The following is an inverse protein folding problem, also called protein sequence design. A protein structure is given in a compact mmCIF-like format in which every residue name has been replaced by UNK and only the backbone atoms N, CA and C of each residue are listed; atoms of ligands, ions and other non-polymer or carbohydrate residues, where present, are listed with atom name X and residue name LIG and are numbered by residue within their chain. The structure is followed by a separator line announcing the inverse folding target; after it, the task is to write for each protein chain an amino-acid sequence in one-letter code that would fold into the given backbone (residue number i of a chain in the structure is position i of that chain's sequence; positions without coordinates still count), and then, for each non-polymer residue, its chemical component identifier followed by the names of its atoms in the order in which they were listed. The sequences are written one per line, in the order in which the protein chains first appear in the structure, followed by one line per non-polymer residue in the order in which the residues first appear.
data_IF_128724749119
#
_entry.id   IF_128724749119
#
_cell.length_a   1.000
_cell.length_b   1.000
_cell.length_c   1.000
_cell.angle_alpha   90.00
_cell.angle_beta   90.00
_cell.angle_gamma   90.00
#
_symmetry.space_group_name_H-M   'P 1'
#
loop_
_entity.id
_entity.type
_entity.pdbx_description
1 polymer ?
#
# COMPACT_ATOMS: atom_id res chain seq x y z
N UNK A 1 -102.84 -13.33 7.36
CA UNK A 1 -102.88 -12.78 6.38
C UNK A 1 -102.70 -14.30 5.42
N UNK A 2 -103.75 -14.26 4.09
CA UNK A 2 -103.69 -15.40 3.53
C UNK A 2 -102.52 -15.35 2.37
N UNK A 3 -102.00 -16.44 2.24
CA UNK A 3 -100.73 -16.30 1.09
C UNK A 3 -101.44 -16.80 -0.08
N UNK A 4 -101.26 -15.26 -1.02
CA UNK A 4 -102.05 -15.09 -2.40
C UNK A 4 -101.66 -15.16 -3.54
N UNK A 5 -99.90 -15.79 -3.01
CA UNK A 5 -99.32 -16.65 -4.45
C UNK A 5 -99.29 -17.72 -4.82
N UNK A 6 -99.64 -18.36 -5.60
CA UNK A 6 -99.68 -19.80 -5.98
C UNK A 6 -98.35 -19.90 -5.87
N UNK A 7 -98.13 -21.30 -5.63
CA UNK A 7 -96.80 -21.85 -5.67
C UNK A 7 -95.74 -21.93 -6.49
N UNK A 8 -96.30 -21.94 -8.24
CA UNK A 8 -95.39 -21.74 -9.08
C UNK A 8 -94.44 -20.70 -8.94
N UNK A 9 -95.56 -19.22 -8.77
CA UNK A 9 -95.13 -17.85 -9.15
C UNK A 9 -94.17 -17.56 -8.14
N UNK A 10 -94.26 -18.21 -6.95
CA UNK A 10 -93.30 -18.17 -6.02
C UNK A 10 -91.74 -18.97 -6.14
N UNK A 11 -91.97 -19.74 -6.79
CA UNK A 11 -90.57 -20.38 -7.29
C UNK A 11 -90.14 -19.58 -8.51
N UNK A 12 -90.89 -18.43 -9.42
CA UNK A 12 -90.24 -18.07 -10.49
C UNK A 12 -89.76 -17.09 -10.29
N UNK A 13 -90.08 -16.32 -9.33
CA UNK A 13 -89.18 -15.31 -8.01
C UNK A 13 -88.34 -15.35 -7.46
N UNK A 14 -88.00 -16.81 -7.14
CA UNK A 14 -87.23 -17.26 -6.40
C UNK A 14 -86.07 -17.23 -7.68
N UNK A 15 -86.39 -18.00 -8.52
CA UNK A 15 -85.37 -18.24 -9.30
C UNK A 15 -84.96 -17.04 -10.05
N UNK A 16 -85.56 -16.18 -10.62
CA UNK A 16 -84.98 -14.93 -10.90
C UNK A 16 -84.25 -13.65 -10.30
N UNK A 17 -84.60 -13.98 -8.48
CA UNK A 17 -83.46 -13.37 -7.64
C UNK A 17 -82.39 -14.01 -7.54
N UNK A 18 -82.38 -15.49 -7.80
CA UNK A 18 -80.84 -16.27 -7.76
C UNK A 18 -80.26 -15.56 -8.99
N UNK A 19 -80.81 -15.40 -10.09
CA UNK A 19 -80.19 -14.95 -11.53
C UNK A 19 -79.52 -13.79 -11.00
N UNK A 20 -80.30 -12.93 -10.43
CA UNK A 20 -80.01 -11.31 -10.62
C UNK A 20 -78.62 -11.57 -9.62
N UNK A 21 -78.79 -12.51 -8.63
CA UNK A 21 -77.66 -12.72 -7.37
C UNK A 21 -76.31 -12.84 -8.27
N UNK A 22 -76.56 -13.64 -9.41
CA UNK A 22 -75.48 -14.50 -9.61
C UNK A 22 -74.68 -13.94 -10.83
N UNK A 23 -75.74 -13.03 -11.81
CA UNK A 23 -75.19 -11.95 -12.43
C UNK A 23 -74.64 -10.76 -11.25
N UNK A 24 -75.05 -9.96 -10.16
CA UNK A 24 -74.12 -9.31 -9.44
C UNK A 24 -72.49 -9.66 -9.31
N UNK A 25 -72.67 -11.43 -8.87
CA UNK A 25 -71.47 -11.89 -8.42
C UNK A 25 -70.43 -12.14 -9.41
N UNK A 26 -70.89 -12.23 -10.52
CA UNK A 26 -70.55 -12.39 -11.66
C UNK A 26 -69.33 -11.09 -12.82
N UNK A 27 -70.88 -10.08 -12.27
CA UNK A 27 -69.96 -8.43 -12.34
C UNK A 27 -68.78 -8.14 -11.60
N UNK A 28 -69.44 -8.33 -10.37
CA UNK A 28 -68.39 -8.22 -9.17
C UNK A 28 -66.70 -8.68 -9.08
N UNK A 29 -67.24 -10.13 -9.61
CA UNK A 29 -65.46 -11.14 -10.06
C UNK A 29 -64.73 -10.23 -11.37
N UNK A 30 -65.25 -10.29 -12.41
CA UNK A 30 -65.19 -9.46 -13.44
C UNK A 30 -64.36 -8.00 -13.13
N UNK A 31 -65.18 -7.31 -12.29
CA UNK A 31 -64.09 -5.93 -11.71
C UNK A 31 -62.96 -6.29 -11.37
N UNK A 32 -63.18 -7.31 -10.40
CA UNK A 32 -62.20 -7.54 -8.90
C UNK A 32 -60.83 -8.67 -10.19
N UNK A 33 -60.92 -8.90 -11.04
CA UNK A 33 -60.08 -9.51 -11.68
C UNK A 33 -59.41 -8.79 -13.03
N UNK A 34 -60.53 -7.75 -13.37
CA UNK A 34 -59.59 -6.81 -13.86
C UNK A 34 -58.88 -5.45 -13.09
N UNK A 35 -59.13 -5.54 -12.06
CA UNK A 35 -58.55 -4.25 -11.31
C UNK A 35 -57.30 -4.95 -10.96
N UNK A 36 -57.10 -6.14 -10.15
CA UNK A 36 -55.99 -7.09 -10.45
C UNK A 36 -55.38 -7.21 -11.07
N UNK A 37 -55.54 -7.76 -12.28
CA UNK A 37 -54.66 -7.53 -13.80
C UNK A 37 -53.69 -6.07 -13.79
N UNK A 38 -54.38 -5.17 -13.57
CA UNK A 38 -53.70 -3.46 -14.06
C UNK A 38 -53.01 -3.46 -12.73
N UNK A 39 -53.11 -4.27 -11.84
CA UNK A 39 -52.43 -3.58 -9.98
C UNK A 39 -50.92 -4.79 -10.57
N UNK A 40 -51.21 -6.02 -11.39
CA UNK A 40 -49.59 -6.56 -11.95
C UNK A 40 -48.81 -5.85 -13.17
N UNK A 41 -49.98 -5.16 -13.78
CA UNK A 41 -49.03 -4.22 -14.51
C UNK A 41 -48.52 -3.23 -14.35
N UNK A 42 -48.60 -2.64 -13.54
CA UNK A 42 -48.08 -1.54 -13.05
C UNK A 42 -46.78 -1.91 -12.11
N UNK A 43 -46.90 -2.79 -11.03
CA UNK A 43 -45.87 -3.52 -10.60
C UNK A 43 -44.41 -4.15 -11.41
N UNK A 44 -45.26 -4.68 -12.44
CA UNK A 44 -44.16 -5.28 -13.79
C UNK A 44 -43.28 -3.80 -14.40
N UNK A 45 -44.14 -3.00 -14.56
CA UNK A 45 -43.60 -1.45 -15.58
C UNK A 45 -42.25 -1.51 -14.44
N UNK A 46 -43.13 -0.98 -13.04
CA UNK A 46 -42.46 -0.27 -11.56
C UNK A 46 -40.89 -0.99 -11.52
N UNK A 47 -40.98 -2.47 -11.31
CA UNK A 47 -39.74 -3.24 -11.50
C UNK A 47 -38.75 -3.37 -12.43
N UNK A 48 -39.79 -3.07 -13.65
CA UNK A 48 -38.34 -3.05 -15.38
C UNK A 48 -38.08 -1.61 -15.08
N UNK A 49 -38.59 -0.57 -14.45
CA UNK A 49 -38.10 0.68 -14.60
C UNK A 49 -36.77 0.77 -14.06
N UNK A 50 -37.00 0.47 -12.84
CA UNK A 50 -36.00 0.68 -11.73
C UNK A 50 -34.38 -0.67 -12.21
N UNK A 51 -34.80 -1.78 -12.85
CA UNK A 51 -33.62 -2.03 -13.35
C UNK A 51 -32.90 -1.50 -14.69
N UNK A 52 -33.83 -1.13 -15.54
CA UNK A 52 -33.23 -0.10 -16.67
C UNK A 52 -32.17 0.83 -15.40
N UNK A 53 -33.23 2.10 -14.83
CA UNK A 53 -32.50 2.62 -14.16
C UNK A 53 -31.15 2.65 -13.24
N UNK A 54 -30.65 1.25 -12.68
CA UNK A 54 -30.28 0.75 -11.78
C UNK A 54 -28.52 0.48 -12.90
N UNK A 55 -29.08 -0.78 -14.20
CA UNK A 55 -28.24 -1.07 -15.20
C UNK A 55 -27.85 0.05 -16.02
N UNK A 56 -28.30 1.30 -16.25
CA UNK A 56 -27.65 2.25 -16.19
C UNK A 56 -26.56 2.91 -15.73
N UNK A 57 -26.90 2.89 -14.36
CA UNK A 57 -26.08 3.86 -13.16
C UNK A 57 -24.97 3.12 -13.23
N UNK A 58 -25.27 1.80 -12.96
CA UNK A 58 -23.84 0.16 -13.40
C UNK A 58 -23.05 0.14 -14.14
N UNK A 59 -23.18 0.71 -15.30
CA UNK A 59 -22.73 0.57 -16.74
C UNK A 59 -21.89 2.13 -16.62
N UNK A 60 -22.57 3.19 -16.19
CA UNK A 60 -22.02 3.78 -16.14
C UNK A 60 -20.59 4.09 -15.50
N UNK A 61 -20.61 3.60 -14.47
CA UNK A 61 -19.99 3.27 -13.22
C UNK A 61 -18.76 2.36 -13.79
N UNK A 62 -18.94 1.44 -14.00
CA UNK A 62 -17.98 0.43 -14.80
C UNK A 62 -16.66 1.09 -15.92
N UNK A 63 -17.94 1.85 -16.64
CA UNK A 63 -16.93 2.66 -17.73
C UNK A 63 -16.20 3.93 -17.00
N UNK A 64 -16.47 3.92 -16.05
CA UNK A 64 -15.83 5.35 -15.36
C UNK A 64 -14.77 4.63 -14.22
N UNK A 65 -15.00 3.71 -13.77
CA UNK A 65 -13.69 2.71 -13.01
C UNK A 65 -12.98 2.41 -13.87
N UNK A 66 -13.15 1.60 -15.44
CA UNK A 66 -12.47 0.90 -16.42
C UNK A 66 -11.36 2.19 -17.37
N UNK A 67 -11.99 3.31 -16.92
CA UNK A 67 -11.06 4.31 -17.30
C UNK A 67 -10.35 4.96 -16.78
N UNK A 68 -10.46 5.02 -15.55
CA UNK A 68 -9.84 5.39 -14.29
C UNK A 68 -8.75 4.39 -13.64
N UNK A 69 -8.84 2.39 -13.68
CA UNK A 69 -8.05 1.92 -13.66
C UNK A 69 -6.66 1.88 -14.29
N UNK A 70 -6.13 2.61 -15.55
CA UNK A 70 -5.07 2.75 -16.20
C UNK A 70 -4.68 4.30 -15.77
N UNK A 71 -4.86 4.77 -15.34
CA UNK A 71 -4.57 5.88 -14.29
C UNK A 71 -3.90 5.52 -13.04
N UNK A 72 -4.90 4.81 -12.37
CA UNK A 72 -4.32 4.48 -11.12
C UNK A 72 -3.29 3.79 -11.02
N UNK A 73 -3.19 2.47 -11.82
CA UNK A 73 -1.99 1.92 -12.09
C UNK A 73 -0.71 2.34 -12.52
N UNK A 74 -1.45 3.65 -13.35
CA UNK A 74 0.12 4.86 -13.49
C UNK A 74 0.43 5.45 -12.14
N UNK A 75 -0.41 6.12 -11.21
CA UNK A 75 -0.16 6.20 -10.26
C UNK A 75 0.80 5.83 -9.25
N UNK A 76 0.19 4.78 -8.67
CA UNK A 76 0.75 3.50 -8.20
C UNK A 76 2.45 3.05 -8.34
N UNK A 77 2.77 3.15 -10.09
CA UNK A 77 3.89 2.44 -10.55
C UNK A 77 5.04 3.51 -10.25
N UNK A 78 4.39 5.03 -10.81
CA UNK A 78 5.11 6.24 -10.34
C UNK A 78 5.42 6.43 -8.69
N UNK A 79 4.65 6.55 -8.12
CA UNK A 79 4.87 6.40 -6.25
C UNK A 79 5.95 5.61 -6.00
N UNK A 80 5.84 3.93 -6.23
CA UNK A 80 6.69 3.19 -6.51
C UNK A 80 8.35 3.05 -6.94
N UNK A 81 8.19 4.14 -8.14
CA UNK A 81 9.74 4.41 -8.50
C UNK A 81 10.26 5.62 -7.69
N UNK A 82 9.13 6.56 -7.48
CA UNK A 82 9.51 7.64 -6.54
C UNK A 82 9.99 7.36 -5.56
N UNK A 83 9.38 6.47 -4.48
CA UNK A 83 9.90 5.50 -3.27
C UNK A 83 11.32 5.65 -3.56
N UNK A 84 11.31 4.78 -4.66
CA UNK A 84 12.85 3.82 -5.29
C UNK A 84 13.58 4.84 -5.16
N UNK A 85 13.72 6.04 -5.77
CA UNK A 85 15.05 7.04 -5.53
C UNK A 85 14.85 7.65 -4.43
N UNK A 86 13.47 7.69 -3.78
CA UNK A 86 13.37 8.49 -2.66
C UNK A 86 14.60 7.64 -1.67
N UNK A 87 14.34 6.38 -1.05
CA UNK A 87 15.09 5.40 -0.38
C UNK A 87 16.36 5.56 -0.75
N UNK A 88 17.23 5.29 -1.98
CA UNK A 88 18.49 5.95 -2.78
C UNK A 88 19.07 6.95 -2.37
N UNK A 89 18.64 7.71 -2.50
CA UNK A 89 19.08 9.17 -1.95
C UNK A 89 19.21 9.07 -0.76
N UNK A 90 18.40 9.09 0.25
CA UNK A 90 18.20 9.16 1.77
C UNK A 90 19.38 7.76 2.29
N UNK A 91 19.72 6.66 1.59
CA UNK A 91 20.31 5.89 2.00
C UNK A 91 21.66 6.17 1.41
N UNK A 92 22.30 7.11 0.98
CA UNK A 92 23.61 7.37 0.11
C UNK A 92 24.53 7.86 1.32
N UNK A 93 25.59 7.04 1.18
CA UNK A 93 26.64 7.76 2.24
C UNK A 93 27.68 8.53 1.62
N UNK A 94 27.29 9.55 1.98
CA UNK A 94 28.70 10.50 1.71
C UNK A 94 29.99 10.12 1.60
N UNK A 95 30.71 9.56 0.89
CA UNK A 95 32.01 9.21 1.50
C UNK A 95 32.78 10.54 1.47
N UNK A 96 32.92 11.50 0.76
CA UNK A 96 33.70 12.70 0.95
C UNK A 96 33.85 13.12 2.26
N UNK A 97 32.45 13.47 3.36
CA UNK A 97 32.41 13.69 4.76
C UNK A 97 33.64 12.41 5.90
N UNK A 98 33.46 10.83 5.26
CA UNK A 98 33.82 10.50 5.86
C UNK A 98 35.42 10.27 5.64
N UNK A 99 36.38 10.58 4.42
CA UNK A 99 37.40 10.65 4.19
C UNK A 99 37.77 12.02 5.04
N UNK A 100 37.16 12.89 4.90
CA UNK A 100 37.47 14.42 5.59
C UNK A 100 37.79 14.16 6.88
N UNK A 101 37.06 13.55 7.64
CA UNK A 101 36.93 13.10 9.34
C UNK A 101 38.07 12.03 8.91
N UNK A 102 38.19 11.08 8.36
CA UNK A 102 39.48 10.33 8.69
C UNK A 102 40.95 10.87 8.42
N UNK A 103 40.74 11.89 7.10
CA UNK A 103 42.25 12.33 7.25
C UNK A 103 42.73 13.47 8.02
N UNK A 104 41.33 14.58 8.79
CA UNK A 104 42.08 15.46 9.98
C UNK A 104 42.47 14.62 10.98
N UNK A 105 42.91 12.92 11.16
CA UNK A 105 42.83 12.27 12.11
C UNK A 105 44.66 11.88 12.30
N UNK A 106 44.76 12.27 10.62
CA UNK A 106 46.77 11.23 10.51
C UNK A 106 47.22 12.07 11.07
N UNK A 107 48.22 12.06 11.74
CA UNK A 107 49.27 13.04 11.75
C UNK A 107 50.41 13.55 10.91
N UNK A 108 50.94 14.70 11.14
CA UNK A 108 51.77 15.26 9.79
C UNK A 108 53.26 14.59 10.21
N UNK A 109 53.58 14.11 8.71
CA UNK A 109 54.95 12.77 9.01
C UNK A 109 54.43 11.12 8.86
N UNK A 110 53.38 10.88 8.26
CA UNK A 110 52.72 9.90 8.15
C UNK A 110 52.05 10.11 6.67
N UNK A 111 52.03 9.05 5.79
CA UNK A 111 51.78 8.66 4.45
C UNK A 111 50.90 7.51 4.51
N UNK A 112 49.81 7.49 3.73
CA UNK A 112 48.66 6.57 3.03
C UNK A 112 49.37 5.96 1.95
N UNK A 113 49.32 4.61 1.44
CA UNK A 113 49.48 4.13 0.33
C UNK A 113 48.01 3.08 0.25
N UNK A 114 47.06 3.01 0.95
CA UNK A 114 46.17 2.34 0.90
C UNK A 114 45.10 2.52 1.58
N UNK A 115 43.74 3.18 0.89
CA UNK A 115 42.53 3.16 1.22
C UNK A 115 41.14 2.46 1.04
N UNK A 116 40.73 1.74 1.34
CA UNK A 116 39.84 0.83 1.16
C UNK A 116 38.43 1.34 2.26
N UNK A 117 37.24 1.26 1.67
CA UNK A 117 35.97 1.74 2.32
C UNK A 117 34.81 0.12 1.91
N UNK A 118 34.35 -0.15 2.60
CA UNK A 118 33.68 -1.35 1.94
C UNK A 118 31.92 -1.20 3.26
N UNK A 119 30.60 -1.26 2.99
CA UNK A 119 29.80 -1.65 3.09
C UNK A 119 29.69 -2.82 4.30
N UNK A 120 29.49 -2.67 5.11
CA UNK A 120 29.07 -3.80 6.03
C UNK A 120 27.60 -4.74 5.91
N UNK A 121 27.33 -5.75 5.28
CA UNK A 121 26.40 -6.10 4.61
C UNK A 121 25.09 -6.50 5.53
N UNK A 122 25.70 -6.57 6.68
CA UNK A 122 24.62 -7.13 7.60
C UNK A 122 24.29 -5.42 8.73
N UNK A 123 24.58 -4.26 8.65
CA UNK A 123 23.64 -3.41 9.54
C UNK A 123 23.64 -2.35 8.16
N UNK A 124 23.04 -1.88 8.04
CA UNK A 124 22.81 -0.60 7.19
C UNK A 124 23.65 0.56 8.29
N UNK A 125 24.33 1.07 7.48
CA UNK A 125 25.41 2.83 8.09
C UNK A 125 26.13 1.90 8.70
N UNK A 126 26.83 1.02 8.80
CA UNK A 126 27.91 0.41 9.38
C UNK A 126 29.46 0.12 7.73
N UNK A 127 30.07 1.31 8.14
CA UNK A 127 31.18 1.08 7.16
C UNK A 127 33.04 0.72 7.47
N UNK A 128 32.73 -0.75 6.94
CA UNK A 128 34.46 -1.19 7.03
C UNK A 128 35.61 -0.21 6.70
N UNK A 129 36.58 -0.05 7.11
CA UNK A 129 37.72 1.14 6.44
C UNK A 129 39.13 -0.11 6.89
N UNK A 130 39.76 -0.56 5.77
CA UNK A 130 41.23 -0.47 6.30
C UNK A 130 41.99 0.51 5.09
N UNK A 131 42.89 0.73 5.89
CA UNK A 131 43.82 1.88 6.09
C UNK A 131 45.14 1.73 6.27
N UNK A 132 46.25 1.17 5.15
CA UNK A 132 47.66 1.21 4.85
C UNK A 132 48.24 2.15 4.52
N UNK A 133 49.62 2.10 5.54
CA UNK A 133 50.77 3.31 4.84
C UNK A 133 52.11 3.38 6.00
N UNK A 134 52.55 4.09 6.01
CA UNK A 134 54.18 4.08 6.21
C UNK A 134 53.75 5.62 7.70
N UNK A 135 54.79 4.74 8.70
CA UNK A 135 54.60 6.27 10.25
C UNK A 135 56.47 6.12 10.21
N UNK A 136 56.96 7.16 10.16
CA UNK A 136 58.57 7.38 10.46
C UNK A 136 58.71 6.62 11.64
N UNK A 137 58.13 6.82 12.79
CA UNK A 137 58.70 6.58 14.21
C UNK A 137 57.15 5.65 14.71
N UNK A 138 57.43 5.02 15.90
CA UNK A 138 56.98 4.51 16.80
C UNK A 138 55.50 5.81 17.46
N UNK A 139 56.22 6.32 17.40
CA UNK A 139 55.38 7.30 18.39
C UNK A 139 54.41 7.72 17.71
N UNK A 140 54.52 8.25 16.67
CA UNK A 140 53.60 8.88 15.54
C UNK A 140 52.86 7.96 14.98
N UNK A 141 52.98 6.70 15.22
CA UNK A 141 51.58 5.52 14.70
C UNK A 141 51.02 5.35 16.03
N UNK A 142 51.64 6.06 17.21
CA UNK A 142 50.79 5.55 18.48
C UNK A 142 49.70 6.88 18.59
N UNK A 143 50.21 8.36 18.05
CA UNK A 143 49.40 9.80 17.92
C UNK A 143 48.15 8.98 17.22
N UNK A 144 49.09 8.21 15.79
CA UNK A 144 47.20 8.62 14.94
C UNK A 144 46.51 7.35 15.72
N UNK A 145 46.66 6.23 16.59
CA UNK A 145 46.07 5.04 17.12
C UNK A 145 45.14 6.20 18.05
N UNK A 146 45.67 6.69 18.95
CA UNK A 146 44.78 7.86 19.87
C UNK A 146 44.04 8.77 19.24
N UNK A 147 44.31 9.35 17.88
CA UNK A 147 43.48 10.35 17.43
C UNK A 147 42.36 9.44 16.58
N UNK A 148 42.77 8.41 16.42
CA UNK A 148 41.52 7.71 15.80
C UNK A 148 40.54 6.98 17.46
N UNK A 149 41.00 6.44 18.19
CA UNK A 149 40.22 5.96 19.45
C UNK A 149 39.36 7.47 19.92
N UNK A 150 39.80 8.53 19.66
CA UNK A 150 39.24 9.48 20.22
C UNK A 150 37.88 9.82 19.70
N UNK A 151 37.99 9.45 18.36
CA UNK A 151 36.66 10.15 17.93
C UNK A 151 35.43 8.79 18.02
N UNK A 152 34.43 9.36 18.42
CA UNK A 152 33.15 8.79 18.84
C UNK A 152 32.50 7.73 17.98
N UNK A 153 32.50 8.52 16.69
CA UNK A 153 32.44 7.54 15.51
C UNK A 153 32.84 6.19 14.92
N UNK A 154 34.33 6.02 15.66
CA UNK A 154 35.08 5.23 15.15
C UNK A 154 35.19 4.02 16.30
N UNK A 155 34.83 2.83 15.78
CA UNK A 155 34.82 1.91 16.59
C UNK A 155 35.57 0.53 16.04
N UNK A 156 35.88 -0.37 16.93
CA UNK A 156 36.73 -1.32 16.89
C UNK A 156 38.47 -1.35 16.13
N UNK A 157 38.99 -0.15 16.71
CA UNK A 157 40.23 0.10 16.40
C UNK A 157 40.61 -0.88 16.16
N UNK A 158 41.81 -1.24 15.16
CA UNK A 158 42.72 -2.78 15.57
C UNK A 158 44.02 -2.65 14.59
N UNK A 159 44.95 -2.48 15.37
CA UNK A 159 46.32 -2.46 14.87
C UNK A 159 47.04 -4.19 14.84
N UNK A 160 47.54 -4.71 13.97
CA UNK A 160 48.77 -5.72 13.77
C UNK A 160 49.42 -5.70 14.90
N UNK A 161 50.04 -6.85 15.65
CA UNK A 161 51.07 -6.83 16.77
C UNK A 161 52.16 -6.43 15.90
N UNK A 162 52.17 -7.02 14.92
CA UNK A 162 53.63 -7.03 13.80
C UNK A 162 54.28 -5.43 13.48
N UNK A 163 52.93 -5.16 13.51
CA UNK A 163 53.74 -3.55 13.02
C UNK A 163 53.65 -2.55 14.32
N UNK A 164 53.87 -2.96 15.66
CA UNK A 164 54.84 -2.70 16.17
C UNK A 164 56.02 -3.09 17.00
N UNK A 165 56.30 -3.97 16.23
CA UNK A 165 57.67 -4.85 16.71
C UNK A 165 58.64 -4.40 16.13
N UNK A 166 58.53 -2.74 14.88
CA UNK A 166 59.21 -2.15 14.44
C UNK A 166 59.63 -0.75 15.19
N UNK A 167 60.62 0.35 15.79
CA UNK A 167 61.02 1.31 16.32
C UNK A 167 60.42 2.33 15.25
N UNK A 168 61.47 2.20 14.22
CA UNK A 168 61.12 3.34 13.03
C UNK A 168 60.97 3.02 11.53
N UNK A 169 60.62 3.66 10.93
CA UNK A 169 60.71 3.10 9.44
C UNK A 169 59.30 2.16 9.46
N UNK A 170 57.85 2.34 9.49
CA UNK A 170 57.13 1.24 9.91
C UNK A 170 55.70 1.37 9.04
N UNK A 171 55.81 0.16 8.35
CA UNK A 171 54.57 -0.22 6.97
C UNK A 171 53.52 -0.83 8.13
N UNK A 172 52.23 0.06 8.13
CA UNK A 172 51.08 -0.58 9.45
C UNK A 172 49.81 -0.42 7.81
N UNK A 173 48.85 -1.52 8.54
CA UNK A 173 47.70 -1.53 8.21
C UNK A 173 46.94 -1.44 9.59
N UNK A 174 45.81 -0.80 9.53
CA UNK A 174 44.45 -0.71 10.59
C UNK A 174 43.14 -1.20 9.92
N UNK A 175 42.32 -1.17 10.72
CA UNK A 175 40.85 -1.81 10.21
C UNK A 175 40.03 -1.29 11.28
N UNK A 176 38.80 -0.38 11.40
CA UNK A 176 38.25 -0.27 12.09
C UNK A 176 36.03 -0.18 11.22
N UNK A 177 35.39 0.04 11.84
CA UNK A 177 34.49 0.89 11.62
C UNK A 177 34.16 1.81 12.22
N UNK A 178 33.48 2.41 11.12
CA UNK A 178 32.41 3.91 11.67
C UNK A 178 30.90 3.62 11.43
N UNK A 179 30.46 4.30 12.36
CA UNK A 179 29.11 4.34 12.71
C UNK A 179 28.38 5.92 12.36
N UNK A 180 27.34 5.98 11.23
CA UNK A 180 26.84 7.04 10.47
C UNK A 180 25.00 6.79 11.31
#
# INVERSE_FOLDING_TARGET
MINLLPKEQKLEILTLRKLVLLSIWEILAICFFISLALIFLLVKVFIESEIKVNEIFLNEKEKEVALNRPLEEKIENFNLFLSQIYSFYQNQIIFSEVLDKVFQKIPEGIYLTNFNISLKKEKERQLDIALSGFSPTRELLLSLKENLEREKDFLNIVFPIETWAKKENIYFTTTFTIIK
#
